data_IF_773439030389
#
_entry.id   IF_773439030389
#
_cell.length_a   1.000
_cell.length_b   1.000
_cell.length_c   1.000
_cell.angle_alpha   90.00
_cell.angle_beta   90.00
_cell.angle_gamma   90.00
#
_symmetry.space_group_name_H-M   'P 1'
#
loop_
_entity.id
_entity.type
_entity.pdbx_description
1 polymer ?
#
# COMPACT_ATOMS: atom_id res chain seq x y z
N UNK A 1 -67.22 24.82 18.35
CA UNK A 1 -66.36 24.40 17.35
C UNK A 1 -64.78 24.17 17.54
N UNK A 2 -64.39 22.72 17.37
CA UNK A 2 -62.79 22.90 17.07
C UNK A 2 -61.83 23.11 18.37
N UNK A 3 -61.11 21.80 18.97
CA UNK A 3 -60.44 20.63 18.15
C UNK A 3 -59.86 20.41 19.04
N UNK A 4 -60.57 18.61 19.02
CA UNK A 4 -59.57 17.26 19.80
C UNK A 4 -58.37 17.27 18.58
N UNK A 5 -57.32 17.86 18.86
CA UNK A 5 -56.29 17.05 18.27
C UNK A 5 -54.43 17.20 19.16
N UNK A 6 -54.21 16.07 19.43
CA UNK A 6 -52.88 16.30 19.66
C UNK A 6 -52.45 16.07 20.46
N UNK A 7 -51.99 15.22 21.80
CA UNK A 7 -51.04 14.79 22.45
C UNK A 7 -51.02 13.27 22.89
N UNK A 8 -50.46 12.72 20.98
CA UNK A 8 -49.76 11.52 21.17
C UNK A 8 -48.35 11.45 21.72
N UNK A 9 -48.21 11.76 23.12
CA UNK A 9 -46.87 11.70 23.61
C UNK A 9 -46.59 10.52 23.78
N UNK A 10 -45.84 9.89 22.86
CA UNK A 10 -44.55 9.26 22.87
C UNK A 10 -44.31 8.37 24.89
N UNK A 11 -44.90 7.24 24.79
CA UNK A 11 -45.00 5.93 26.09
C UNK A 11 -44.06 5.31 25.26
N UNK A 12 -43.21 5.29 24.62
CA UNK A 12 -42.10 4.14 23.89
C UNK A 12 -41.25 3.26 24.97
N UNK A 13 -40.93 4.15 26.37
CA UNK A 13 -39.21 4.06 26.67
C UNK A 13 -39.97 3.43 27.91
N UNK A 14 -41.44 2.63 28.31
CA UNK A 14 -41.14 1.80 29.48
C UNK A 14 -40.85 0.49 29.60
N UNK A 15 -40.21 0.21 28.54
CA UNK A 15 -39.57 -1.19 28.13
C UNK A 15 -38.28 -1.37 28.86
N UNK A 16 -37.85 -2.21 29.55
CA UNK A 16 -36.46 -2.19 29.52
C UNK A 16 -35.40 -3.19 28.35
N UNK A 17 -35.16 -2.53 28.22
CA UNK A 17 -34.86 -3.32 26.59
C UNK A 17 -33.78 -4.27 26.41
N UNK A 18 -33.33 -4.63 27.97
CA UNK A 18 -32.22 -5.53 28.04
C UNK A 18 -32.55 -7.00 29.26
N UNK A 19 -34.28 -6.72 29.52
CA UNK A 19 -35.04 -7.81 29.81
C UNK A 19 -35.82 -8.35 28.37
N UNK A 20 -36.09 -7.79 27.36
CA UNK A 20 -37.18 -8.19 26.80
C UNK A 20 -36.57 -8.44 25.31
N UNK A 21 -35.02 -8.35 25.37
CA UNK A 21 -34.25 -8.51 24.60
C UNK A 21 -33.78 -10.32 24.89
N UNK A 22 -34.69 -11.26 24.84
CA UNK A 22 -34.43 -12.55 24.94
C UNK A 22 -32.95 -13.05 23.30
N UNK A 23 -32.88 -14.32 23.85
CA UNK A 23 -31.62 -14.41 22.45
C UNK A 23 -32.80 -14.95 21.66
N UNK A 24 -32.94 -15.16 20.26
CA UNK A 24 -33.71 -15.49 19.59
C UNK A 24 -33.25 -17.03 19.22
N UNK A 25 -33.62 -17.60 19.06
CA UNK A 25 -33.63 -19.12 18.87
C UNK A 25 -33.52 -19.86 17.09
N UNK A 26 -33.97 -18.34 16.74
CA UNK A 26 -33.91 -18.94 15.37
C UNK A 26 -32.98 -18.30 14.26
N UNK A 27 -31.87 -17.35 15.05
CA UNK A 27 -30.80 -16.82 15.05
C UNK A 27 -29.53 -17.73 14.78
N UNK A 28 -29.02 -17.74 13.55
CA UNK A 28 -27.82 -18.79 13.37
C UNK A 28 -26.52 -18.87 14.54
N UNK A 29 -26.80 -17.67 14.98
CA UNK A 29 -25.87 -17.67 15.92
C UNK A 29 -26.26 -17.57 17.83
N UNK A 30 -27.29 -18.02 17.66
CA UNK A 30 -27.98 -18.73 18.93
C UNK A 30 -27.48 -19.05 20.19
N UNK A 31 -26.54 -20.26 19.30
CA UNK A 31 -26.19 -21.33 20.24
C UNK A 31 -25.09 -20.52 20.79
N UNK A 32 -24.04 -20.08 19.97
CA UNK A 32 -22.72 -19.04 20.46
C UNK A 32 -23.10 -18.00 21.47
N UNK A 33 -24.09 -17.41 20.96
CA UNK A 33 -24.50 -16.21 21.80
C UNK A 33 -25.03 -16.98 23.46
N UNK A 34 -25.71 -18.03 23.07
CA UNK A 34 -26.20 -18.37 24.50
C UNK A 34 -24.89 -19.14 25.46
N UNK A 35 -23.85 -19.82 24.86
CA UNK A 35 -22.50 -20.00 25.50
C UNK A 35 -21.62 -18.72 25.56
N UNK A 36 -21.65 -17.90 25.39
CA UNK A 36 -20.58 -16.27 25.48
C UNK A 36 -21.22 -15.74 27.48
N UNK A 37 -22.91 -15.25 26.49
CA UNK A 37 -23.24 -14.56 27.65
C UNK A 37 -23.54 -14.56 29.06
N UNK A 38 -23.61 -15.96 29.55
CA UNK A 38 -22.96 -16.44 30.55
C UNK A 38 -21.82 -16.35 31.21
N UNK A 39 -20.66 -16.60 30.48
CA UNK A 39 -19.12 -16.39 30.63
C UNK A 39 -18.93 -15.03 31.43
N UNK A 40 -19.54 -14.41 31.80
CA UNK A 40 -19.05 -13.04 32.03
C UNK A 40 -17.89 -12.63 31.98
N UNK A 41 -16.92 -12.83 31.03
CA UNK A 41 -15.57 -12.68 31.28
C UNK A 41 -15.10 -11.43 31.08
N UNK A 42 -13.83 -11.29 31.72
CA UNK A 42 -13.23 -10.07 31.72
C UNK A 42 -13.15 -8.99 30.43
N UNK A 43 -14.01 -8.08 30.09
CA UNK A 43 -13.52 -7.44 28.99
C UNK A 43 -13.03 -6.14 29.30
N UNK A 44 -12.14 -6.15 28.06
CA UNK A 44 -11.49 -4.23 28.36
C UNK A 44 -12.63 -3.55 28.36
N UNK A 45 -11.95 -2.73 29.44
CA UNK A 45 -12.93 -1.35 29.24
C UNK A 45 -12.29 -0.01 28.62
N UNK A 46 -13.02 1.34 28.54
CA UNK A 46 -12.56 2.20 28.67
C UNK A 46 -11.27 2.55 29.00
N UNK A 47 -11.65 2.18 30.68
CA UNK A 47 -9.80 2.64 31.61
C UNK A 47 -8.65 1.79 31.41
N UNK A 48 -8.67 0.92 30.35
CA UNK A 48 -7.67 -0.03 29.72
C UNK A 48 -7.13 0.78 29.19
N UNK A 49 -7.18 1.31 28.41
CA UNK A 49 -7.29 2.01 27.18
C UNK A 49 -5.59 3.04 27.99
N UNK A 50 -4.91 2.85 27.31
CA UNK A 50 -3.48 3.60 27.47
C UNK A 50 -3.36 5.18 27.65
N UNK A 51 -3.21 6.10 28.39
CA UNK A 51 -3.07 7.36 28.06
C UNK A 51 -1.82 7.44 26.69
N UNK A 52 -2.34 8.71 25.96
CA UNK A 52 -1.89 9.01 25.03
C UNK A 52 -0.24 9.31 25.42
N UNK A 53 0.31 8.74 24.81
CA UNK A 53 2.07 8.87 24.92
C UNK A 53 2.70 10.61 24.17
N UNK A 54 3.41 10.31 25.49
CA UNK A 54 3.74 12.13 25.76
C UNK A 54 4.59 11.92 24.66
N UNK A 55 5.17 11.09 24.30
CA UNK A 55 6.71 11.40 23.20
C UNK A 55 6.02 11.86 21.81
N UNK A 56 5.14 11.85 21.70
CA UNK A 56 4.59 12.32 19.97
C UNK A 56 5.24 14.06 19.67
N UNK A 57 5.92 13.79 18.58
CA UNK A 57 6.16 15.09 17.57
C UNK A 57 5.50 16.19 17.86
N UNK A 58 5.52 17.18 18.74
CA UNK A 58 4.59 18.60 18.36
C UNK A 58 4.24 19.17 17.35
N UNK A 59 3.45 19.45 16.55
CA UNK A 59 2.76 20.20 15.64
C UNK A 59 3.83 21.20 14.81
N UNK A 60 4.14 22.22 16.17
CA UNK A 60 5.45 22.40 15.51
C UNK A 60 6.73 22.61 14.82
N UNK A 61 6.76 21.24 15.54
CA UNK A 61 8.55 20.10 14.97
C UNK A 61 7.90 20.22 13.77
N UNK A 62 7.25 19.73 12.79
CA UNK A 62 6.85 19.46 11.57
C UNK A 62 7.28 21.02 10.57
N UNK A 63 6.71 21.77 11.24
CA UNK A 63 6.90 23.26 10.41
C UNK A 63 8.55 23.65 10.38
N UNK A 64 8.99 23.35 11.26
CA UNK A 64 10.80 23.34 11.20
C UNK A 64 11.31 22.47 10.59
N UNK A 65 11.08 20.86 10.91
CA UNK A 65 11.49 19.98 9.85
C UNK A 65 11.31 20.52 8.32
N UNK A 66 10.33 20.62 8.03
CA UNK A 66 9.93 21.25 6.44
C UNK A 66 10.82 22.48 6.02
N UNK A 67 10.88 23.39 7.05
CA UNK A 67 11.55 24.71 6.72
C UNK A 67 13.22 24.70 6.75
N UNK A 68 13.82 23.04 7.82
CA UNK A 68 15.18 23.24 6.97
C UNK A 68 15.37 22.12 5.65
N UNK A 69 14.31 21.30 5.40
CA UNK A 69 14.58 20.28 4.16
C UNK A 69 14.16 21.79 3.25
N UNK A 70 13.49 22.18 2.67
CA UNK A 70 13.76 23.57 2.15
C UNK A 70 14.76 24.19 1.66
N UNK A 71 15.06 24.68 3.30
CA UNK A 71 16.53 25.45 3.14
C UNK A 71 17.50 24.60 2.37
N UNK A 72 17.80 23.45 3.11
CA UNK A 72 19.05 22.13 2.13
C UNK A 72 18.51 22.12 0.71
N UNK A 73 17.15 21.77 0.40
CA UNK A 73 16.83 22.21 -0.73
C UNK A 73 17.50 23.21 -2.01
N UNK A 74 17.20 24.54 -1.45
CA UNK A 74 18.04 25.60 -2.43
C UNK A 74 19.28 26.00 -1.50
N UNK A 75 19.55 25.34 -0.85
CA UNK A 75 21.65 25.29 -0.79
C UNK A 75 21.94 24.01 -1.71
N UNK A 76 21.35 22.96 -2.12
CA UNK A 76 21.41 22.05 -2.84
C UNK A 76 21.71 22.57 -4.14
N UNK A 77 20.11 22.94 -4.44
CA UNK A 77 19.79 23.58 -6.03
C UNK A 77 21.00 24.85 -6.34
N UNK A 78 21.64 25.52 -5.81
CA UNK A 78 22.63 26.58 -5.75
C UNK A 78 23.61 25.61 -6.08
N UNK A 79 24.06 24.87 -5.20
CA UNK A 79 25.70 24.29 -5.27
C UNK A 79 25.60 23.37 -6.42
N UNK A 80 24.80 22.63 -6.46
CA UNK A 80 24.65 22.01 -7.88
C UNK A 80 24.69 22.82 -9.68
N UNK A 81 24.02 23.52 -9.19
CA UNK A 81 24.07 24.64 -10.28
C UNK A 81 24.78 24.57 -11.80
N UNK A 82 24.22 24.51 -12.91
CA UNK A 82 25.58 24.14 -13.77
C UNK A 82 26.63 24.82 -14.24
N UNK A 83 26.36 26.70 -13.54
CA UNK A 83 27.74 27.14 -13.78
C UNK A 83 28.79 27.21 -12.48
N UNK A 84 28.31 25.61 -11.58
CA UNK A 84 29.28 26.11 -10.89
C UNK A 84 30.27 24.74 -10.32
N UNK A 85 29.96 23.54 -11.36
CA UNK A 85 31.10 23.08 -11.64
C UNK A 85 31.54 22.56 -12.71
N UNK A 86 32.86 21.98 -12.97
CA UNK A 86 33.09 21.87 -14.62
C UNK A 86 34.09 20.88 -14.15
N UNK A 87 33.37 20.07 -15.81
CA UNK A 87 34.64 18.64 -15.43
C UNK A 87 35.58 18.94 -16.09
N UNK A 88 36.98 18.64 -15.99
CA UNK A 88 38.45 18.31 -16.35
C UNK A 88 38.46 17.29 -16.63
N UNK A 89 39.33 17.03 -17.90
CA UNK A 89 40.20 15.91 -17.92
C UNK A 89 39.42 14.77 -18.59
N UNK A 90 38.16 15.23 -19.05
CA UNK A 90 37.19 14.50 -19.52
C UNK A 90 37.56 13.64 -20.45
N UNK A 91 38.76 13.61 -21.25
CA UNK A 91 39.27 12.88 -22.33
C UNK A 91 40.12 11.93 -21.75
N UNK A 92 40.92 12.12 -20.58
CA UNK A 92 42.26 11.71 -20.02
C UNK A 92 41.22 10.39 -18.94
N UNK A 93 40.43 10.61 -18.54
CA UNK A 93 39.17 9.88 -17.62
C UNK A 93 38.28 8.96 -18.70
N UNK A 94 38.00 9.55 -19.86
CA UNK A 94 37.09 8.56 -21.16
C UNK A 94 38.69 7.68 -21.74
N UNK A 95 39.74 8.06 -21.90
CA UNK A 95 40.51 7.27 -22.26
C UNK A 95 41.30 5.95 -21.14
N UNK A 96 41.06 6.34 -20.08
CA UNK A 96 41.46 5.65 -19.19
C UNK A 96 40.29 4.50 -19.20
N UNK A 97 39.09 4.98 -19.12
CA UNK A 97 37.91 4.01 -18.54
C UNK A 97 38.26 2.83 -19.78
N UNK A 98 38.56 3.42 -21.27
CA UNK A 98 38.65 2.38 -22.64
C UNK A 98 39.68 1.06 -22.51
N UNK A 99 40.48 1.85 -21.49
CA UNK A 99 42.20 0.90 -21.60
C UNK A 99 41.48 -0.27 -20.09
N UNK A 100 40.55 0.39 -19.51
CA UNK A 100 40.44 -0.80 -18.32
C UNK A 100 39.22 -1.39 -18.76
N UNK A 101 38.43 -1.02 -19.50
CA UNK A 101 37.48 -2.23 -19.84
C UNK A 101 37.86 -2.89 -20.85
N UNK A 102 39.07 -2.50 -21.63
CA UNK A 102 39.46 -3.89 -22.42
C UNK A 102 38.86 -4.15 -23.50
N UNK A 103 39.41 -5.28 -24.91
CA UNK A 103 39.01 -5.17 -25.85
C UNK A 103 37.23 -5.98 -25.43
N UNK A 104 36.29 -5.18 -26.31
CA UNK A 104 35.24 -5.93 -26.26
C UNK A 104 34.97 -7.13 -26.44
N UNK A 105 35.02 -8.09 -26.12
CA UNK A 105 34.86 -9.73 -27.13
C UNK A 105 33.80 -9.78 -28.09
N UNK A 106 34.42 -9.74 -28.91
CA UNK A 106 33.96 -9.73 -30.42
C UNK A 106 32.55 -10.99 -30.43
N UNK A 107 31.23 -10.10 -30.45
CA UNK A 107 30.17 -10.56 -30.52
C UNK A 107 30.28 -12.30 -31.54
N UNK A 108 29.78 -12.97 -30.71
CA UNK A 108 29.07 -14.11 -30.96
C UNK A 108 28.77 -14.59 -32.25
N UNK A 109 29.81 -14.73 -33.27
CA UNK A 109 28.91 -15.56 -34.31
C UNK A 109 27.79 -15.83 -34.22
N UNK A 110 26.49 -15.37 -35.27
CA UNK A 110 25.41 -16.09 -35.28
C UNK A 110 25.44 -17.19 -36.03
N UNK A 111 26.57 -17.73 -35.72
CA UNK A 111 26.39 -19.21 -36.96
C UNK A 111 25.40 -20.14 -36.08
N UNK A 112 24.78 -20.41 -36.51
CA UNK A 112 23.44 -22.05 -36.66
C UNK A 112 21.80 -21.10 -36.51
N UNK A 113 21.91 -19.73 -36.71
CA UNK A 113 20.35 -19.19 -36.55
C UNK A 113 19.39 -19.92 -37.64
N UNK A 114 20.51 -20.41 -38.73
CA UNK A 114 19.45 -20.79 -40.34
C UNK A 114 19.48 -22.89 -39.57
N UNK A 115 20.39 -23.25 -38.99
CA UNK A 115 20.36 -24.93 -38.73
C UNK A 115 19.53 -24.64 -37.91
N UNK A 116 19.32 -23.54 -36.67
CA UNK A 116 18.31 -23.58 -35.43
C UNK A 116 16.77 -23.71 -36.07
N UNK A 117 16.84 -22.70 -37.16
CA UNK A 117 15.13 -22.38 -37.67
C UNK A 117 15.03 -23.60 -38.56
N UNK A 118 16.07 -24.62 -39.47
CA UNK A 118 15.57 -25.86 -39.64
C UNK A 118 15.45 -26.62 -38.79
N UNK A 119 15.62 -26.80 -37.66
CA UNK A 119 15.64 -27.72 -37.07
C UNK A 119 14.37 -27.92 -35.95
N UNK A 120 13.61 -26.65 -35.87
CA UNK A 120 12.58 -26.09 -35.48
C UNK A 120 11.38 -26.00 -36.68
N UNK A 121 11.55 -25.86 -37.60
CA UNK A 121 10.51 -26.20 -38.86
C UNK A 121 10.49 -27.82 -38.90
N UNK A 122 11.64 -28.44 -38.94
CA UNK A 122 11.65 -30.15 -39.25
C UNK A 122 11.02 -30.81 -38.05
N UNK A 123 10.78 -30.32 -36.41
CA UNK A 123 9.69 -30.51 -35.36
C UNK A 123 8.10 -29.68 -35.38
N UNK A 124 8.21 -28.94 -36.09
CA UNK A 124 6.84 -28.85 -36.01
C UNK A 124 5.51 -29.45 -37.03
N UNK A 125 4.65 -29.69 -36.37
CA UNK A 125 3.62 -30.52 -36.96
C UNK A 125 2.80 -29.14 -38.02
N UNK A 126 2.36 -29.82 -39.31
CA UNK A 126 1.96 -28.96 -39.65
C UNK A 126 0.34 -28.68 -39.11
N UNK A 127 -0.04 -27.62 -39.83
CA UNK A 127 -1.19 -27.74 -39.13
C UNK A 127 -2.05 -28.40 -39.97
N UNK A 128 -3.70 -29.05 -39.59
CA UNK A 128 -4.53 -29.66 -40.44
C UNK A 128 -5.34 -28.94 -41.42
N UNK A 129 -5.52 -29.24 -42.42
CA UNK A 129 -5.98 -28.96 -43.91
C UNK A 129 -7.36 -28.01 -43.67
N UNK A 130 -7.75 -26.86 -44.17
CA UNK A 130 -9.00 -26.42 -44.02
C UNK A 130 -10.06 -26.99 -44.16
N UNK A 131 -11.45 -27.37 -43.74
CA UNK A 131 -12.56 -28.12 -44.27
C UNK A 131 -12.94 -27.06 -45.18
N UNK A 132 -13.32 -28.58 -46.40
CA UNK A 132 -13.83 -28.59 -47.27
C UNK A 132 -15.39 -27.52 -47.14
#
# INVERSE_FOLDING_TARGET
>A
MAGVGGCALVSACVGNPFRDAQIDPSSPVAAEVARIVPANTTYPTFAGIPAMPKDVRPVKQYGRDAAAVEKTRAQLERQTAPETWSLSDTEAFAAKARAEAGDEPAPTASGDTADFANTQRKRATPPPPPPN
#
